data_IF_277477404619
#
_entry.id   IF_277477404619
#
_cell.length_a   1.000
_cell.length_b   1.000
_cell.length_c   1.000
_cell.angle_alpha   90.00
_cell.angle_beta   90.00
_cell.angle_gamma   90.00
#
_symmetry.space_group_name_H-M   'P 1'
#
loop_
_entity.id
_entity.type
_entity.pdbx_description
1 polymer ?
#
# COMPACT_ATOMS: atom_id res chain seq x y z
N UNK A 1 48.91 21.23 19.72
CA UNK A 1 48.75 20.37 18.36
C UNK A 1 47.07 20.36 18.27
N UNK A 2 46.75 21.13 16.95
CA UNK A 2 45.91 21.44 16.35
C UNK A 2 45.75 21.09 15.20
N UNK A 3 44.52 20.36 14.79
CA UNK A 3 44.61 19.53 13.81
C UNK A 3 43.24 20.44 13.20
N UNK A 4 43.85 21.09 11.80
CA UNK A 4 42.85 21.49 10.69
C UNK A 4 41.99 20.37 9.98
N UNK A 5 40.87 20.77 10.67
CA UNK A 5 39.49 20.03 9.02
C UNK A 5 39.87 20.64 8.14
N UNK A 6 39.45 20.66 6.82
CA UNK A 6 39.98 20.61 5.56
C UNK A 6 38.79 20.21 5.08
N UNK A 7 37.48 21.18 4.84
CA UNK A 7 36.23 21.13 3.86
C UNK A 7 36.73 21.09 2.35
N UNK A 8 35.84 19.99 1.91
CA UNK A 8 36.23 19.93 0.45
C UNK A 8 35.19 20.72 -0.16
N UNK A 9 36.10 21.60 -1.26
CA UNK A 9 35.34 22.68 -1.84
C UNK A 9 33.90 22.21 -2.86
N UNK A 10 32.77 23.27 -2.65
CA UNK A 10 31.68 23.33 -3.72
C UNK A 10 32.95 23.81 -4.91
N UNK A 11 33.02 22.58 -6.53
CA UNK A 11 33.36 23.19 -7.69
C UNK A 11 32.41 23.53 -8.62
N UNK A 12 32.01 24.52 -8.52
CA UNK A 12 31.05 25.67 -9.40
C UNK A 12 31.38 25.59 -10.95
N UNK A 13 31.19 24.14 -11.80
CA UNK A 13 31.58 24.07 -12.93
C UNK A 13 31.33 24.80 -13.43
N UNK A 14 31.58 25.73 -14.40
CA UNK A 14 31.15 26.75 -15.64
C UNK A 14 31.65 25.85 -16.73
N UNK A 15 30.13 25.58 -17.41
CA UNK A 15 30.17 24.80 -18.91
C UNK A 15 30.64 25.69 -19.59
N UNK A 16 31.87 25.76 -20.40
CA UNK A 16 32.47 26.60 -21.49
C UNK A 16 32.01 26.19 -22.71
N UNK A 17 30.84 26.04 -23.55
CA UNK A 17 31.06 26.33 -25.29
C UNK A 17 29.93 25.12 -25.66
N UNK A 18 28.54 25.13 -25.96
CA UNK A 18 27.86 23.76 -26.69
C UNK A 18 26.60 24.35 -26.39
N UNK A 19 25.86 25.04 -27.16
CA UNK A 19 24.42 25.21 -27.09
C UNK A 19 23.69 24.97 -25.53
N UNK A 20 23.59 26.23 -25.32
CA UNK A 20 22.06 26.37 -25.01
C UNK A 20 20.91 25.78 -23.98
N UNK A 21 21.78 25.17 -22.72
CA UNK A 21 21.07 25.03 -21.67
C UNK A 21 20.68 26.11 -20.42
N UNK A 22 21.56 27.17 -20.83
CA UNK A 22 21.84 28.28 -19.65
C UNK A 22 20.89 29.37 -20.06
N UNK A 23 19.79 29.25 -20.52
CA UNK A 23 19.04 30.85 -20.00
C UNK A 23 17.42 30.48 -19.99
N UNK A 24 17.31 29.49 -19.25
CA UNK A 24 15.74 29.15 -18.97
C UNK A 24 15.73 29.59 -17.25
N UNK A 25 16.52 29.66 -16.51
CA UNK A 25 16.29 29.75 -14.92
C UNK A 25 15.97 31.06 -14.53
N UNK A 26 14.72 31.63 -14.52
CA UNK A 26 14.32 32.77 -13.84
C UNK A 26 15.17 33.00 -12.02
N UNK A 27 15.30 34.02 -11.56
CA UNK A 27 16.23 34.49 -10.00
C UNK A 27 15.65 33.93 -9.30
N UNK A 28 13.91 33.32 -9.21
CA UNK A 28 13.06 32.78 -8.19
C UNK A 28 13.09 31.25 -8.43
N UNK A 29 14.03 30.34 -9.38
CA UNK A 29 14.00 29.11 -8.97
C UNK A 29 15.10 28.55 -8.93
N UNK A 30 16.40 29.15 -8.60
CA UNK A 30 17.34 29.18 -7.76
C UNK A 30 17.06 28.44 -6.66
N UNK A 31 15.91 28.44 -6.13
CA UNK A 31 15.25 28.24 -4.53
C UNK A 31 15.20 26.61 -4.65
N UNK A 32 14.60 26.01 -5.48
CA UNK A 32 14.41 24.60 -5.55
C UNK A 32 15.12 23.93 -6.10
N UNK A 33 15.84 24.13 -6.75
CA UNK A 33 17.21 23.69 -7.27
C UNK A 33 18.33 23.30 -6.67
N UNK A 34 18.08 23.98 -5.56
CA UNK A 34 19.24 24.13 -4.12
C UNK A 34 18.69 23.58 -3.20
N UNK A 35 17.33 23.49 -2.77
CA UNK A 35 16.86 22.52 -1.79
C UNK A 35 16.12 21.31 -1.66
N UNK A 36 15.97 20.71 -3.23
CA UNK A 36 15.55 19.63 -3.43
C UNK A 36 17.20 19.21 -3.99
N UNK A 37 16.99 17.67 -3.06
CA UNK A 37 18.70 16.81 -3.48
C UNK A 37 17.84 15.32 -4.51
N UNK A 38 18.08 15.25 -5.03
CA UNK A 38 18.17 14.03 -5.28
C UNK A 38 19.13 12.86 -5.00
N UNK A 39 18.72 11.76 -4.86
CA UNK A 39 19.61 10.93 -3.74
C UNK A 39 19.48 9.22 -4.27
N UNK A 40 20.66 8.66 -4.46
CA UNK A 40 20.75 7.32 -4.95
C UNK A 40 20.29 7.46 -5.85
N UNK A 41 20.08 7.58 -7.35
CA UNK A 41 19.88 7.93 -8.72
C UNK A 41 19.86 6.69 -9.40
N UNK A 42 19.73 5.65 -9.82
CA UNK A 42 20.04 4.56 -10.53
C UNK A 42 19.11 4.69 -11.74
N UNK A 43 20.02 3.93 -12.47
CA UNK A 43 19.11 3.75 -14.19
C UNK A 43 18.95 2.48 -14.27
N UNK A 44 18.06 2.55 -14.82
CA UNK A 44 17.03 0.36 -14.99
C UNK A 44 16.31 1.18 -16.08
N UNK A 45 15.69 -0.13 -16.38
CA UNK A 45 14.27 -0.05 -17.54
C UNK A 45 13.04 -0.96 -16.64
N UNK A 46 12.14 -0.10 -16.80
CA UNK A 46 10.88 -0.47 -16.36
C UNK A 46 9.99 -1.20 -17.70
N UNK A 47 8.75 -1.89 -17.71
CA UNK A 47 7.75 -1.94 -18.18
C UNK A 47 6.58 -0.71 -18.01
N UNK A 48 6.39 0.07 -18.93
CA UNK A 48 5.26 1.40 -18.55
C UNK A 48 3.43 0.40 -18.43
N UNK A 49 2.93 1.11 -18.93
CA UNK A 49 1.18 1.15 -18.55
C UNK A 49 0.98 0.26 -19.96
N UNK A 50 1.68 0.62 -21.02
CA UNK A 50 1.00 -0.10 -22.47
C UNK A 50 2.23 -1.14 -22.40
N UNK A 51 3.09 -2.17 -21.58
CA UNK A 51 3.95 -2.82 -21.96
C UNK A 51 5.22 -2.55 -22.65
N UNK A 52 5.59 -1.52 -22.63
CA UNK A 52 6.55 -1.22 -23.10
C UNK A 52 8.25 -1.00 -22.66
N UNK A 53 9.38 -1.65 -22.73
CA UNK A 53 10.40 -1.15 -21.99
C UNK A 53 10.94 0.16 -22.08
N UNK A 54 10.65 1.14 -21.37
CA UNK A 54 11.66 2.57 -21.22
C UNK A 54 12.57 2.50 -20.02
N UNK A 55 13.70 3.55 -20.25
CA UNK A 55 14.48 3.74 -19.55
C UNK A 55 14.14 5.10 -18.40
N UNK A 56 13.94 4.58 -17.05
CA UNK A 56 13.53 5.27 -16.08
C UNK A 56 15.06 5.39 -15.36
N UNK A 57 15.31 6.70 -14.55
CA UNK A 57 15.93 7.33 -13.53
C UNK A 57 15.26 7.22 -12.17
N UNK A 58 15.55 6.28 -11.52
CA UNK A 58 14.64 6.23 -9.92
C UNK A 58 15.80 6.17 -8.89
N UNK A 59 14.86 7.24 -8.06
CA UNK A 59 15.93 7.65 -6.25
C UNK A 59 14.88 7.82 -5.47
N UNK A 60 15.34 9.05 -4.67
CA UNK A 60 14.85 9.44 -3.62
C UNK A 60 15.07 11.19 -3.83
N UNK A 61 13.73 11.97 -3.42
CA UNK A 61 14.17 13.46 -3.37
C UNK A 61 14.01 14.01 -2.00
N UNK A 62 14.98 14.70 -1.65
CA UNK A 62 14.93 15.03 -0.02
C UNK A 62 15.21 16.90 -0.29
N UNK A 63 14.12 17.09 0.79
CA UNK A 63 13.95 18.57 1.24
C UNK A 63 15.08 18.76 2.12
N UNK A 64 16.16 19.64 1.77
CA UNK A 64 17.13 20.05 2.68
C UNK A 64 16.91 21.37 3.21
N UNK A 65 15.38 22.09 2.52
CA UNK A 65 15.45 23.65 3.28
C UNK A 65 14.56 23.64 4.32
N UNK A 66 13.73 24.79 5.35
CA UNK A 66 12.89 24.90 5.80
C UNK A 66 11.68 25.45 5.23
N UNK A 67 11.89 25.25 4.06
CA UNK A 67 10.26 24.98 3.43
C UNK A 67 9.54 23.76 2.50
N UNK A 68 8.35 23.99 2.54
CA UNK A 68 7.67 22.66 1.89
C UNK A 68 7.79 23.37 0.35
N UNK A 69 8.11 22.30 -0.61
CA UNK A 69 7.48 22.20 -2.28
C UNK A 69 6.78 21.50 -2.86
N UNK A 70 5.20 22.08 -3.64
CA UNK A 70 4.11 21.60 -4.34
C UNK A 70 4.09 21.46 -5.78
N UNK A 71 4.04 20.79 -6.55
CA UNK A 71 4.35 20.38 -7.99
C UNK A 71 5.51 20.50 -8.70
N UNK A 72 6.08 19.40 -7.87
CA UNK A 72 7.63 19.07 -8.21
C UNK A 72 7.32 18.42 -9.41
N UNK A 73 8.27 18.67 -10.58
CA UNK A 73 8.55 18.48 -11.49
C UNK A 73 10.20 17.84 -11.40
N UNK A 74 10.39 17.24 -12.37
CA UNK A 74 12.14 16.36 -12.44
C UNK A 74 12.31 16.53 -14.22
N UNK A 75 13.81 17.29 -13.96
CA UNK A 75 13.83 17.22 -15.17
C UNK A 75 15.70 16.41 -15.43
N UNK A 76 15.97 15.76 -16.48
CA UNK A 76 17.46 14.93 -16.38
C UNK A 76 17.83 15.36 -17.36
N UNK A 77 19.29 15.28 -17.38
CA UNK A 77 20.42 14.69 -18.61
C UNK A 77 21.03 13.84 -18.21
N UNK A 78 20.73 13.42 -18.91
CA UNK A 78 21.85 12.08 -19.38
C UNK A 78 23.52 11.94 -19.59
N UNK A 79 23.95 11.21 -19.08
CA UNK A 79 25.40 12.01 -19.11
C UNK A 79 25.66 10.68 -19.91
N UNK A 80 26.88 10.50 -20.58
CA UNK A 80 27.63 9.17 -21.01
C UNK A 80 29.20 8.99 -20.42
N UNK A 81 30.47 7.94 -20.38
CA UNK A 81 31.07 7.98 -19.84
C UNK A 81 31.93 9.23 -20.65
N UNK A 82 31.96 9.60 -21.36
CA UNK A 82 32.53 11.05 -21.47
C UNK A 82 32.55 12.34 -21.02
N UNK A 83 31.23 12.62 -20.52
CA UNK A 83 30.92 13.37 -19.93
C UNK A 83 29.81 14.45 -20.84
N UNK A 84 29.59 13.30 -21.51
CA UNK A 84 28.67 14.64 -23.06
C UNK A 84 27.36 13.96 -22.65
N UNK A 85 26.52 15.27 -23.02
CA UNK A 85 24.94 15.05 -22.75
C UNK A 85 23.99 14.30 -23.77
N UNK A 86 23.53 12.76 -23.37
CA UNK A 86 23.47 12.20 -24.53
C UNK A 86 21.85 11.81 -24.59
N UNK A 87 21.33 12.21 -23.62
CA UNK A 87 19.57 12.39 -23.91
C UNK A 87 18.92 13.37 -22.58
N UNK A 88 18.10 13.17 -22.28
CA UNK A 88 17.30 14.03 -21.44
C UNK A 88 15.84 13.24 -20.90
N UNK A 89 15.31 13.47 -20.07
CA UNK A 89 14.07 13.29 -19.20
C UNK A 89 13.19 13.99 -18.55
N UNK A 90 12.15 13.43 -18.22
CA UNK A 90 11.03 14.24 -17.65
C UNK A 90 10.06 12.97 -16.53
N UNK A 91 9.65 13.49 -14.90
CA UNK A 91 9.12 12.75 -14.20
C UNK A 91 9.29 13.63 -13.02
N UNK A 92 8.80 12.96 -11.71
CA UNK A 92 7.64 13.56 -10.54
C UNK A 92 8.18 12.71 -9.66
N UNK A 93 7.83 13.03 -8.68
CA UNK A 93 7.78 12.00 -7.23
C UNK A 93 6.18 11.25 -7.37
N UNK A 94 7.15 9.85 -6.87
CA UNK A 94 5.88 8.91 -6.93
C UNK A 94 5.80 8.19 -5.64
N UNK A 95 4.61 7.67 -5.72
CA UNK A 95 4.84 6.64 -4.33
C UNK A 95 5.40 5.44 -4.73
N UNK A 96 5.47 4.37 -3.63
CA UNK A 96 6.04 2.98 -3.81
C UNK A 96 5.48 2.20 -5.16
N UNK A 97 4.12 2.35 -5.50
CA UNK A 97 3.76 1.89 -6.92
C UNK A 97 4.36 2.07 -7.71
N UNK A 98 5.17 3.58 -7.82
CA UNK A 98 5.48 4.49 -9.32
C UNK A 98 4.91 5.08 -9.87
N UNK A 99 3.73 5.11 -9.23
CA UNK A 99 2.27 6.04 -9.41
C UNK A 99 2.36 7.29 -9.38
N UNK A 100 2.30 8.32 -10.26
CA UNK A 100 3.07 9.93 -9.55
C UNK A 100 1.60 10.46 -8.44
N UNK A 101 2.64 11.36 -7.93
CA UNK A 101 1.93 11.70 -6.47
C UNK A 101 1.18 13.03 -7.30
N UNK A 102 -0.20 13.16 -6.76
CA UNK A 102 -0.91 14.22 -7.37
C UNK A 102 -0.44 15.52 -7.20
N UNK A 103 -1.04 16.92 -7.43
CA UNK A 103 -0.55 18.33 -7.56
C UNK A 103 -1.04 18.68 -6.17
N UNK A 104 -1.88 18.06 -5.38
CA UNK A 104 -1.97 18.86 -3.80
C UNK A 104 -0.63 18.18 -3.19
N UNK A 105 0.15 17.24 -3.23
CA UNK A 105 1.52 16.50 -2.66
C UNK A 105 2.21 17.74 -2.59
N UNK A 106 2.97 17.70 -1.01
CA UNK A 106 3.52 19.01 -0.70
C UNK A 106 4.48 18.14 0.11
N UNK A 107 5.87 18.22 -0.42
CA UNK A 107 7.00 17.68 0.30
C UNK A 107 7.59 18.44 1.71
N UNK A 108 7.71 18.35 2.47
CA UNK A 108 7.89 19.33 4.00
C UNK A 108 9.17 19.42 3.93
N UNK A 109 10.23 20.09 4.70
CA UNK A 109 11.22 20.08 5.26
C UNK A 109 11.53 19.03 5.96
N UNK A 110 12.85 18.67 5.64
CA UNK A 110 13.60 17.12 5.92
C UNK A 110 12.68 15.58 5.58
N UNK A 111 11.62 15.84 4.65
CA UNK A 111 10.70 14.72 4.22
C UNK A 111 11.97 14.19 3.05
N UNK A 112 11.68 12.81 2.55
CA UNK A 112 12.00 11.98 1.56
C UNK A 112 11.24 11.62 0.92
N UNK A 113 10.69 11.79 -0.36
CA UNK A 113 9.96 10.63 -1.39
C UNK A 113 10.67 10.37 -2.42
N UNK A 114 10.29 8.78 -2.95
CA UNK A 114 10.83 8.78 -4.09
C UNK A 114 10.46 9.35 -5.28
N UNK A 115 10.89 8.88 -6.58
CA UNK A 115 11.19 9.85 -7.68
C UNK A 115 11.13 8.69 -9.15
N UNK A 116 10.42 8.94 -9.83
CA UNK A 116 10.56 8.15 -11.43
C UNK A 116 10.90 9.35 -12.34
N UNK A 117 11.79 8.71 -13.46
CA UNK A 117 11.90 10.38 -14.23
C UNK A 117 12.32 9.41 -15.51
N UNK A 118 11.64 9.13 -16.94
CA UNK A 118 11.61 8.50 -18.28
C UNK A 118 12.55 9.65 -18.82
N UNK A 119 13.67 8.44 -18.96
CA UNK A 119 14.86 8.60 -19.85
C UNK A 119 14.80 8.84 -21.66
N UNK A 120 15.14 9.30 -22.63
CA UNK A 120 15.28 9.44 -23.45
C UNK A 120 16.24 9.49 -24.07
N UNK A 121 17.05 9.12 -25.00
CA UNK A 121 18.35 8.92 -25.34
C UNK A 121 18.58 9.74 -26.54
N UNK A 122 19.17 10.69 -27.26
CA UNK A 122 18.87 11.46 -28.66
C UNK A 122 19.57 10.33 -29.66
N UNK A 123 20.38 9.15 -29.49
CA UNK A 123 20.90 8.36 -30.71
C UNK A 123 20.11 6.58 -29.34
N UNK A 124 19.93 5.75 -30.65
CA UNK A 124 19.76 4.25 -29.58
C UNK A 124 20.65 3.53 -29.26
N UNK A 125 22.38 3.85 -29.56
CA UNK A 125 23.03 3.46 -29.54
C UNK A 125 24.22 4.15 -28.71
N UNK A 126 23.48 4.93 -27.61
CA UNK A 126 24.54 5.55 -26.51
C UNK A 126 24.21 5.20 -25.34
N UNK A 127 25.34 5.47 -24.46
CA UNK A 127 24.63 4.35 -23.14
C UNK A 127 25.16 5.72 -21.88
N UNK A 128 23.95 5.22 -21.27
CA UNK A 128 23.89 6.57 -19.96
C UNK A 128 24.99 6.05 -18.89
N UNK A 129 25.83 6.57 -18.45
CA UNK A 129 26.64 6.15 -17.57
C UNK A 129 26.18 7.36 -15.86
N UNK A 130 25.61 8.21 -16.00
CA UNK A 130 25.38 8.82 -14.88
C UNK A 130 23.70 9.72 -15.59
N UNK A 131 22.95 10.50 -14.33
CA UNK A 131 22.23 11.01 -14.88
C UNK A 131 21.55 11.97 -13.84
N UNK A 132 21.54 13.86 -14.17
CA UNK A 132 21.53 14.82 -13.70
C UNK A 132 19.95 15.02 -13.47
N UNK A 133 19.55 15.31 -12.07
CA UNK A 133 18.53 15.46 -11.24
C UNK A 133 18.20 16.79 -11.38
N UNK A 134 17.28 17.34 -12.05
CA UNK A 134 17.44 18.89 -11.72
C UNK A 134 15.37 19.33 -10.89
N UNK A 135 15.38 19.53 -10.00
CA UNK A 135 14.10 20.00 -9.30
C UNK A 135 13.52 21.31 -9.86
N UNK A 136 12.18 21.17 -10.27
CA UNK A 136 11.43 22.82 -10.66
C UNK A 136 10.12 22.29 -9.63
N UNK A 137 9.76 23.36 -8.75
CA UNK A 137 8.76 23.15 -7.53
C UNK A 137 8.00 24.47 -7.18
N UNK A 138 7.10 25.00 -6.64
CA UNK A 138 6.57 25.83 -6.17
C UNK A 138 7.07 25.82 -4.37
N UNK A 139 7.41 26.33 -4.07
CA UNK A 139 8.22 27.03 -2.73
C UNK A 139 6.74 27.54 -1.81
N UNK A 140 6.15 27.19 -0.88
CA UNK A 140 5.49 27.11 0.30
C UNK A 140 5.93 27.39 1.78
N UNK A 141 5.07 28.06 2.64
CA UNK A 141 5.71 28.14 4.33
C UNK A 141 5.53 26.35 4.65
N UNK A 142 6.32 26.03 5.21
CA UNK A 142 6.21 24.67 5.91
C UNK A 142 4.87 24.20 6.36
N UNK A 143 4.50 23.55 6.36
CA UNK A 143 3.10 22.92 7.46
C UNK A 143 4.19 22.33 8.65
N UNK A 144 4.05 23.66 9.98
CA UNK A 144 4.60 22.56 10.78
C UNK A 144 3.76 21.45 11.16
N UNK A 145 4.60 20.60 10.52
CA UNK A 145 4.34 19.27 11.20
C UNK A 145 3.83 19.19 12.48
N UNK A 146 2.09 19.06 12.75
CA UNK A 146 1.57 18.98 14.37
C UNK A 146 2.99 17.20 14.41
N UNK A 147 3.32 17.85 15.80
CA UNK A 147 3.89 17.19 16.17
C UNK A 147 2.82 15.64 16.12
N UNK A 148 3.49 14.31 15.73
CA UNK A 148 3.11 13.31 15.54
C UNK A 148 1.87 13.18 16.67
N UNK A 149 0.46 13.52 16.22
CA UNK A 149 -0.98 13.16 17.03
C UNK A 149 -0.34 11.96 17.87
N UNK A 150 0.05 12.15 19.16
CA UNK A 150 -0.24 11.42 20.24
C UNK A 150 -1.23 11.23 20.48
N UNK A 151 -1.97 9.99 19.87
CA UNK A 151 -3.21 9.19 20.40
C UNK A 151 -3.13 8.18 21.41
N UNK A 152 -3.55 8.77 22.54
CA UNK A 152 -3.77 7.34 23.98
C UNK A 152 -3.72 5.70 23.05
N UNK A 153 -3.34 5.27 23.56
CA UNK A 153 -3.66 3.70 23.20
C UNK A 153 -3.03 3.24 21.38
N UNK A 154 -2.26 3.87 20.79
CA UNK A 154 -2.03 4.40 19.51
C UNK A 154 -0.46 4.44 19.28
N UNK A 155 0.24 3.90 19.00
CA UNK A 155 1.61 3.48 18.49
C UNK A 155 2.14 3.43 17.58
N UNK A 156 3.04 4.56 17.05
CA UNK A 156 3.24 4.41 15.10
C UNK A 156 4.65 3.71 15.14
N UNK A 157 5.30 3.14 14.13
CA UNK A 157 5.77 2.18 14.20
C UNK A 157 7.08 2.55 13.08
N UNK A 158 5.97 2.70 11.40
CA UNK A 158 6.99 3.15 10.70
C UNK A 158 5.93 4.23 9.83
N UNK A 159 6.56 5.54 9.54
CA UNK A 159 6.01 5.92 8.15
C UNK A 159 6.40 5.73 6.47
N UNK A 160 6.55 4.53 6.08
CA UNK A 160 6.41 3.79 5.18
C UNK A 160 5.28 3.52 5.02
N UNK A 161 5.19 3.74 3.32
CA UNK A 161 4.00 2.60 2.37
C UNK A 161 3.95 1.19 3.27
N UNK A 162 3.49 0.96 3.78
CA UNK A 162 2.91 -0.48 4.76
C UNK A 162 1.74 -1.25 3.94
N UNK A 163 1.74 -2.23 3.11
CA UNK A 163 0.91 -2.80 2.18
C UNK A 163 0.55 -4.11 2.75
N UNK A 164 1.01 -4.94 3.63
CA UNK A 164 0.66 -5.85 4.26
C UNK A 164 1.03 -6.27 5.66
N UNK A 165 0.60 -6.74 6.73
CA UNK A 165 0.94 -7.32 8.08
C UNK A 165 0.70 -8.65 8.58
N UNK A 166 1.47 -9.74 8.42
CA UNK A 166 1.36 -11.00 9.24
C UNK A 166 1.76 -10.86 10.71
N UNK A 167 0.73 -11.08 11.72
CA UNK A 167 1.35 -11.51 12.98
C UNK A 167 1.66 -12.57 13.08
N UNK A 168 2.90 -13.06 13.67
CA UNK A 168 3.73 -14.09 14.30
C UNK A 168 3.19 -14.64 15.29
N UNK A 169 2.74 -13.52 16.49
CA UNK A 169 1.97 -13.91 17.86
C UNK A 169 1.83 -12.56 18.10
N UNK A 170 1.17 -12.57 19.39
CA UNK A 170 0.23 -11.53 20.28
C UNK A 170 1.01 -10.26 20.19
N UNK A 171 2.93 -10.02 19.89
CA UNK A 171 3.50 -9.01 20.54
C UNK A 171 4.62 -9.04 19.23
N UNK A 172 4.19 -9.94 18.24
CA UNK A 172 5.47 -9.61 16.56
C UNK A 172 4.55 -9.85 16.03
N UNK A 173 4.90 -9.16 14.70
CA UNK A 173 4.43 -9.10 13.68
C UNK A 173 5.66 -9.09 12.18
N UNK A 174 5.15 -9.72 11.26
CA UNK A 174 5.87 -8.86 10.36
C UNK A 174 5.27 -7.99 9.06
N UNK A 175 5.61 -7.08 8.94
CA UNK A 175 5.27 -5.97 7.41
C UNK A 175 6.05 -5.98 6.11
N UNK A 176 5.56 -5.78 5.14
CA UNK A 176 5.79 -5.71 3.60
C UNK A 176 5.71 -4.12 3.30
N UNK A 177 6.51 -3.44 3.33
CA UNK A 177 7.06 -2.03 2.47
C UNK A 177 7.34 -2.09 1.19
N UNK A 178 6.00 -1.27 0.31
CA UNK A 178 6.24 -1.17 -0.89
C UNK A 178 4.83 -1.02 -1.73
N UNK A 179 4.84 -1.64 -3.10
CA UNK A 179 3.26 -1.57 -3.46
C UNK A 179 2.87 -2.62 -3.23
N UNK A 180 1.52 -2.47 -3.48
CA UNK A 180 0.12 -2.85 -2.94
C UNK A 180 0.58 -4.47 -3.92
N UNK A 181 0.64 -4.39 -5.31
CA UNK A 181 0.83 -4.96 -6.37
C UNK A 181 1.95 -5.73 -6.49
N UNK A 182 2.76 -5.22 -5.78
CA UNK A 182 4.16 -6.28 -5.78
C UNK A 182 4.17 -7.45 -5.18
N UNK A 183 4.08 -8.76 -5.62
CA UNK A 183 4.65 -9.87 -5.16
C UNK A 183 4.67 -9.88 -3.57
N UNK A 184 4.18 -10.76 -2.72
CA UNK A 184 4.97 -10.28 -1.17
C UNK A 184 6.58 -10.79 -1.50
N UNK A 185 6.90 -11.63 -2.11
CA UNK A 185 8.58 -12.06 -1.87
C UNK A 185 9.28 -10.94 -2.66
N UNK A 186 8.70 -10.21 -2.91
CA UNK A 186 9.88 -8.93 -3.97
C UNK A 186 9.56 -7.16 -2.92
N UNK A 187 8.43 -7.60 -1.79
CA UNK A 187 8.47 -6.66 -0.95
C UNK A 187 9.61 -6.47 -0.20
N UNK A 188 9.77 -5.39 0.42
CA UNK A 188 10.69 -5.39 1.56
C UNK A 188 10.23 -5.85 3.04
N UNK A 189 10.72 -6.34 3.79
CA UNK A 189 10.26 -7.15 4.80
C UNK A 189 11.25 -6.91 5.92
N UNK A 190 10.25 -6.66 7.19
CA UNK A 190 10.68 -6.39 8.61
C UNK A 190 9.37 -6.86 9.57
N UNK A 191 10.71 -7.41 10.79
CA UNK A 191 9.73 -8.00 11.60
C UNK A 191 9.79 -6.73 13.18
N UNK A 192 8.48 -6.16 13.76
CA UNK A 192 8.33 -5.55 14.52
C UNK A 192 8.13 -6.31 15.92
N UNK A 193 8.75 -6.04 16.97
CA UNK A 193 8.02 -6.61 18.40
C UNK A 193 7.42 -5.13 19.01
N UNK A 194 6.02 -5.55 19.37
CA UNK A 194 5.23 -4.32 19.87
C UNK A 194 5.72 -4.05 21.06
N UNK A 195 6.75 -4.93 22.06
CA UNK A 195 6.64 -5.18 23.59
C UNK A 195 7.98 -3.98 23.53
N UNK A 196 9.19 -4.28 22.66
CA UNK A 196 10.22 -3.79 22.99
C UNK A 196 10.51 -2.58 22.25
N UNK A 197 9.37 -2.26 20.75
CA UNK A 197 9.81 -1.14 20.39
C UNK A 197 10.73 -1.57 18.67
N UNK A 198 11.38 -2.82 19.00
CA UNK A 198 12.59 -3.07 18.24
C UNK A 198 11.97 -3.42 16.85
N UNK A 199 12.34 -3.19 15.51
CA UNK A 199 12.10 -3.51 14.52
C UNK A 199 13.59 -3.34 13.56
N UNK A 200 13.70 -4.83 12.83
CA UNK A 200 14.88 -5.32 11.68
C UNK A 200 13.88 -5.53 10.61
N UNK A 201 15.02 -5.47 9.44
CA UNK A 201 14.34 -6.15 8.18
C UNK A 201 15.12 -7.84 8.26
N UNK A 202 13.90 -8.25 7.76
CA UNK A 202 13.91 -10.22 7.59
C UNK A 202 13.40 -10.29 6.13
N UNK A 203 13.35 -11.94 5.81
CA UNK A 203 12.74 -11.96 4.79
C UNK A 203 11.65 -12.93 5.36
N UNK A 204 10.64 -13.13 4.26
CA UNK A 204 9.30 -13.56 4.38
C UNK A 204 9.51 -14.96 3.99
N UNK A 205 9.04 -15.70 5.71
CA UNK A 205 9.56 -17.41 5.24
C UNK A 205 8.76 -17.91 3.95
N UNK A 206 8.01 -17.41 3.45
CA UNK A 206 7.42 -18.43 2.32
C UNK A 206 8.50 -17.51 1.24
N UNK A 207 9.58 -16.23 1.17
CA UNK A 207 9.74 -15.86 -0.19
C UNK A 207 10.93 -17.10 -1.09
N UNK A 208 11.15 -18.00 -0.17
CA UNK A 208 12.51 -19.00 -0.61
C UNK A 208 11.18 -20.07 -1.52
N UNK A 209 9.74 -20.33 -1.11
CA UNK A 209 9.23 -21.53 -1.87
C UNK A 209 8.43 -20.71 -3.06
N UNK A 210 8.92 -19.58 -3.34
CA UNK A 210 8.40 -18.81 -4.85
C UNK A 210 9.58 -18.98 -6.06
N UNK A 211 9.98 -20.21 -6.82
CA UNK A 211 10.62 -20.84 -6.89
C UNK A 211 10.61 -20.71 -8.79
N UNK A 212 11.20 -20.88 -9.74
CA UNK A 212 11.18 -20.69 -10.88
C UNK A 212 10.40 -22.07 -11.63
N UNK A 213 10.42 -23.14 -10.74
CA UNK A 213 9.48 -24.43 -11.41
C UNK A 213 8.01 -24.32 -10.58
N UNK A 214 7.77 -23.54 -9.39
CA UNK A 214 6.67 -23.26 -8.93
C UNK A 214 5.89 -22.22 -10.18
N UNK A 215 6.35 -21.24 -10.54
CA UNK A 215 5.84 -20.55 -11.52
C UNK A 215 5.83 -21.16 -12.91
N UNK A 216 6.64 -21.88 -13.16
CA UNK A 216 6.72 -22.85 -14.68
C UNK A 216 5.31 -23.85 -14.44
N UNK A 217 5.02 -23.75 -13.40
CA UNK A 217 3.99 -25.13 -12.91
C UNK A 217 2.59 -24.30 -13.19
N UNK A 218 2.61 -23.05 -12.85
CA UNK A 218 1.83 -22.19 -12.68
C UNK A 218 1.36 -21.17 -13.39
N UNK A 219 2.14 -21.73 -14.58
CA UNK A 219 1.92 -20.02 -15.71
C UNK A 219 2.28 -18.96 -15.59
N UNK A 220 3.56 -18.66 -14.20
CA UNK A 220 3.78 -17.39 -14.01
C UNK A 220 5.35 -16.98 -14.38
N UNK A 221 5.43 -17.75 -15.58
CA UNK A 221 7.30 -17.72 -15.81
C UNK A 221 7.32 -16.00 -16.47
N UNK A 222 6.43 -15.09 -16.88
CA UNK A 222 5.88 -14.11 -17.31
C UNK A 222 6.21 -13.09 -16.16
N UNK A 223 6.98 -11.83 -16.03
CA UNK A 223 7.05 -11.00 -14.87
C UNK A 223 6.00 -9.93 -14.97
N UNK A 224 4.90 -9.81 -15.40
CA UNK A 224 3.87 -9.20 -15.58
C UNK A 224 2.63 -9.85 -15.38
N UNK A 225 2.54 -10.97 -15.85
CA UNK A 225 1.75 -11.90 -15.06
C UNK A 225 2.02 -12.79 -13.58
N UNK A 226 3.33 -12.65 -13.43
CA UNK A 226 3.36 -12.66 -11.64
C UNK A 226 3.01 -11.77 -11.02
N UNK A 227 3.64 -10.31 -11.23
CA UNK A 227 3.36 -9.38 -10.29
C UNK A 227 1.51 -9.08 -10.36
N UNK A 228 1.06 -9.39 -11.10
CA UNK A 228 -0.66 -9.42 -11.42
C UNK A 228 -1.25 -10.91 -11.07
N UNK A 229 -0.85 -11.58 -10.09
CA UNK A 229 -1.11 -13.14 -10.04
C UNK A 229 -1.48 -13.27 -8.60
N UNK A 230 -0.86 -11.92 -7.73
CA UNK A 230 -1.57 -11.76 -6.03
C UNK A 230 -0.99 -13.46 -5.62
N UNK A 231 0.05 -14.17 -6.04
CA UNK A 231 0.74 -15.20 -5.26
C UNK A 231 1.02 -15.24 -3.98
N UNK A 232 0.62 -15.71 -2.88
CA UNK A 232 0.75 -15.65 -1.48
C UNK A 232 0.33 -16.72 -0.85
N UNK A 233 1.10 -17.33 0.18
CA UNK A 233 1.30 -18.23 0.87
C UNK A 233 -0.19 -18.04 2.06
N UNK A 234 -1.02 -18.92 2.29
CA UNK A 234 -1.78 -18.70 3.75
C UNK A 234 -1.22 -18.59 4.89
N UNK A 235 -0.93 -17.73 5.94
CA UNK A 235 -0.23 -17.49 7.01
C UNK A 235 -0.16 -18.38 7.55
N UNK A 236 0.73 -19.46 7.73
CA UNK A 236 1.26 -20.53 8.77
C UNK A 236 1.35 -21.76 8.18
N UNK A 237 0.91 -21.85 7.04
CA UNK A 237 0.16 -22.79 6.13
C UNK A 237 0.84 -23.13 5.01
N UNK A 238 0.68 -23.91 4.32
CA UNK A 238 1.76 -24.67 3.21
C UNK A 238 1.06 -24.15 1.99
N UNK A 239 -0.09 -24.24 1.86
CA UNK A 239 -0.92 -24.32 0.46
C UNK A 239 -0.89 -22.59 0.23
N UNK A 240 -0.87 -22.14 -0.79
CA UNK A 240 -0.89 -20.66 -1.44
C UNK A 240 -2.24 -20.67 -2.13
N UNK A 241 -2.90 -19.06 -2.48
CA UNK A 241 -3.91 -18.52 -3.26
C UNK A 241 -2.85 -17.65 -4.55
N UNK A 242 -3.44 -18.10 -5.67
CA UNK A 242 -2.99 -16.54 -6.95
C UNK A 242 -4.16 -16.66 -7.56
N UNK A 243 -3.81 -15.76 -8.48
CA UNK A 243 -5.45 -15.29 -10.10
C UNK A 243 -4.33 -15.96 -11.13
N UNK A 244 -5.04 -16.44 -12.23
CA UNK A 244 -4.45 -16.47 -13.21
C UNK A 244 -4.15 -15.52 -14.59
N UNK A 245 -3.93 -15.46 -15.27
CA UNK A 245 -3.70 -14.34 -16.31
C UNK A 245 -5.02 -14.37 -17.40
N UNK A 246 -6.00 -15.54 -16.88
CA UNK A 246 -7.56 -14.82 -17.36
C UNK A 246 -8.15 -14.45 -16.00
N UNK A 247 -7.55 -14.03 -15.12
CA UNK A 247 -8.41 -13.83 -13.54
C UNK A 247 -8.80 -14.66 -12.70
N UNK A 248 -8.72 -15.82 -12.81
CA UNK A 248 -9.16 -17.18 -12.20
C UNK A 248 -8.54 -17.82 -11.33
N UNK A 249 -9.02 -16.93 -9.92
CA UNK A 249 -8.77 -17.40 -8.77
C UNK A 249 -8.28 -19.21 -8.03
N UNK A 250 -7.50 -19.07 -7.71
CA UNK A 250 -7.13 -20.72 -7.80
C UNK A 250 -6.34 -21.03 -6.31
N UNK A 251 -6.04 -21.80 -5.93
CA UNK A 251 -5.33 -22.51 -4.53
C UNK A 251 -4.51 -23.80 -5.30
N UNK A 252 -3.38 -23.76 -4.64
CA UNK A 252 -2.29 -24.87 -5.14
C UNK A 252 -1.13 -25.06 -4.03
N UNK A 253 -0.16 -26.09 -4.03
CA UNK A 253 0.54 -26.78 -3.34
C UNK A 253 1.75 -25.34 -3.62
N UNK A 254 2.50 -25.92 -2.96
CA UNK A 254 4.05 -25.04 -2.96
C UNK A 254 5.07 -25.36 -4.30
N UNK A 255 4.69 -26.51 -4.76
CA UNK A 255 5.32 -27.02 -6.28
C UNK A 255 4.05 -26.64 -7.19
N UNK A 256 3.14 -25.88 -7.09
CA UNK A 256 2.16 -25.79 -8.04
C UNK A 256 1.11 -26.70 -8.25
N UNK A 257 0.99 -27.74 -7.61
CA UNK A 257 0.61 -28.82 -7.59
C UNK A 257 -0.78 -28.89 -7.00
N UNK A 258 -2.19 -30.32 -7.13
CA UNK A 258 -3.23 -30.18 -6.48
C UNK A 258 -3.67 -28.84 -6.81
N UNK A 259 -3.98 -28.41 -8.09
CA UNK A 259 -4.54 -27.30 -8.18
C UNK A 259 -6.12 -27.12 -8.12
N UNK A 260 -6.68 -26.08 -7.11
CA UNK A 260 -8.32 -25.78 -7.11
C UNK A 260 -8.57 -24.79 -7.97
N UNK A 261 -9.59 -25.02 -8.75
CA UNK A 261 -10.26 -23.35 -9.63
C UNK A 261 -11.44 -23.12 -8.46
N UNK A 262 -11.36 -22.08 -8.36
CA UNK A 262 -12.38 -21.64 -7.05
C UNK A 262 -14.08 -20.88 -8.05
N UNK A 263 -13.37 -20.20 -8.96
CA UNK A 263 -14.08 -19.36 -9.85
C UNK A 263 -13.75 -19.10 -11.06
N UNK A 264 -14.48 -19.03 -12.14
CA UNK A 264 -14.02 -18.70 -13.34
C UNK A 264 -14.66 -17.90 -14.36
N UNK A 265 -15.57 -17.13 -13.60
CA UNK A 265 -16.29 -15.78 -14.37
C UNK A 265 -16.05 -14.84 -13.58
N UNK A 266 -14.54 -14.89 -13.35
CA UNK A 266 -13.70 -13.22 -13.09
C UNK A 266 -13.09 -12.60 -13.83
N UNK A 267 -13.00 -12.96 -15.18
CA UNK A 267 -12.02 -12.79 -16.52
C UNK A 267 -11.74 -11.27 -16.76
N UNK A 268 -13.18 -10.49 -16.23
CA UNK A 268 -13.30 -9.36 -16.82
C UNK A 268 -12.95 -8.29 -14.95
N UNK A 269 -12.64 -8.92 -14.19
CA UNK A 269 -12.39 -8.38 -13.17
C UNK A 269 -10.77 -8.77 -12.46
N UNK A 270 -10.24 -7.43 -12.09
CA UNK A 270 -8.81 -7.67 -11.59
C UNK A 270 -9.00 -7.77 -9.99
N UNK A 271 -8.03 -8.52 -9.43
CA UNK A 271 -8.33 -8.61 -8.23
C UNK A 271 -7.80 -7.62 -7.33
N UNK A 272 -8.22 -6.96 -6.39
CA UNK A 272 -7.50 -5.61 -5.42
C UNK A 272 -6.71 -6.22 -4.19
N UNK A 273 -7.06 -7.38 -3.39
CA UNK A 273 -6.66 -8.24 -2.68
C UNK A 273 -7.00 -9.13 -1.71
N UNK A 274 -6.62 -10.09 -0.64
CA UNK A 274 -7.01 -11.23 -0.09
C UNK A 274 -7.04 -10.84 1.44
N UNK A 275 -7.96 -10.64 2.09
CA UNK A 275 -7.75 -10.78 3.58
C UNK A 275 -7.53 -12.36 4.06
N UNK A 276 -6.42 -12.22 4.51
CA UNK A 276 -6.48 -13.85 5.12
C UNK A 276 -7.42 -13.73 6.75
N UNK A 277 -8.02 -14.89 6.77
CA UNK A 277 -8.64 -15.46 8.49
C UNK A 277 -8.22 -16.64 8.80
N UNK A 278 -8.79 -16.96 9.42
CA UNK A 278 -8.28 -18.09 10.42
C UNK A 278 -8.37 -18.91 9.95
N UNK A 279 -7.84 -20.51 9.95
CA UNK A 279 -7.36 -21.81 9.78
C UNK A 279 -7.32 -21.74 7.59
N UNK A 280 -6.65 -20.73 7.59
CA UNK A 280 -6.85 -20.67 5.91
C UNK A 280 -7.85 -20.40 5.11
N UNK A 281 -8.96 -20.42 5.82
CA UNK A 281 -10.08 -18.91 5.39
C UNK A 281 -9.38 -18.22 4.67
N UNK A 282 -9.88 -16.96 3.72
CA UNK A 282 -9.74 -15.94 3.30
C UNK A 282 -10.63 -15.40 2.70
N UNK A 283 -10.77 -14.13 2.64
CA UNK A 283 -11.81 -13.34 1.78
C UNK A 283 -10.81 -12.31 0.70
N UNK A 284 -11.65 -12.97 -0.66
CA UNK A 284 -10.97 -12.01 -1.79
C UNK A 284 -11.89 -11.16 -2.21
N UNK A 285 -11.08 -10.05 -2.81
CA UNK A 285 -12.00 -8.69 -3.53
C UNK A 285 -11.63 -8.14 -4.71
N UNK A 286 -12.84 -7.74 -5.52
CA UNK A 286 -12.42 -6.94 -6.38
C UNK A 286 -13.05 -5.53 -6.96
N UNK A 287 -12.69 -4.68 -7.56
CA UNK A 287 -13.60 -3.61 -7.71
C UNK A 287 -12.48 -2.93 -8.85
N UNK A 288 -12.96 -2.16 -9.53
CA UNK A 288 -12.10 -1.50 -10.95
C UNK A 288 -11.25 -0.02 -10.43
N UNK A 289 -12.02 0.73 -9.78
CA UNK A 289 -11.51 1.83 -9.32
C UNK A 289 -11.93 2.20 -7.52
N UNK A 290 -11.55 3.46 -7.25
CA UNK A 290 -12.25 4.31 -5.88
C UNK A 290 -13.42 4.23 -6.42
N UNK A 291 -14.33 4.06 -5.55
CA UNK A 291 -15.63 3.96 -5.02
C UNK A 291 -16.50 3.70 -6.02
N UNK A 292 -16.05 2.42 -7.03
CA UNK A 292 -16.33 1.20 -7.23
C UNK A 292 -17.33 -0.01 -6.48
N UNK A 293 -18.01 -0.51 -6.87
CA UNK A 293 -18.86 -1.39 -5.89
C UNK A 293 -17.78 -2.66 -6.14
N UNK A 294 -17.62 -3.35 -4.85
CA UNK A 294 -16.92 -4.30 -4.52
C UNK A 294 -17.24 -5.74 -4.92
N UNK A 295 -16.71 -6.63 -5.47
CA UNK A 295 -17.26 -7.64 -5.21
C UNK A 295 -16.17 -8.74 -4.82
N UNK A 296 -16.76 -9.96 -4.08
CA UNK A 296 -15.98 -10.68 -3.33
C UNK A 296 -16.74 -12.02 -2.98
N UNK A 297 -15.67 -12.73 -2.69
CA UNK A 297 -15.89 -14.59 -2.13
C UNK A 297 -15.46 -14.49 -0.69
N UNK A 298 -15.37 -15.60 -0.43
CA UNK A 298 -14.73 -16.16 0.87
C UNK A 298 -14.73 -17.94 0.29
N UNK A 299 -13.44 -18.60 0.88
CA UNK A 299 -13.28 -19.55 0.42
C UNK A 299 -11.94 -20.15 1.61
N UNK A 300 -11.36 -21.53 1.22
CA UNK A 300 -10.39 -21.69 2.31
C UNK A 300 -9.38 -22.22 0.73
N UNK A 301 -8.18 -22.42 1.57
CA UNK A 301 -7.02 -22.57 1.18
C UNK A 301 -6.78 -23.98 0.47
N UNK A 302 -7.51 -24.50 1.15
CA UNK A 302 -7.62 -26.32 -0.05
C UNK A 302 -9.09 -26.22 -0.99
N UNK A 303 -9.24 -25.18 -1.01
CA UNK A 303 -10.32 -24.84 -2.72
C UNK A 303 -11.67 -25.23 -1.96
N UNK A 304 -12.21 -24.80 -0.79
CA UNK A 304 -13.56 -24.75 -0.50
C UNK A 304 -14.18 -23.64 -0.82
N UNK A 305 -15.16 -23.58 -1.65
CA UNK A 305 -15.90 -22.74 -1.61
C UNK A 305 -17.01 -22.01 -0.33
N UNK A 306 -16.48 -21.23 0.47
CA UNK A 306 -17.48 -20.79 1.87
C UNK A 306 -18.65 -19.65 1.19
N UNK A 307 -18.61 -19.10 -0.23
CA UNK A 307 -19.48 -18.07 -0.11
C UNK A 307 -20.41 -18.80 -1.48
N UNK A 308 -21.13 -17.81 -2.18
CA UNK A 308 -21.87 -17.75 -3.29
C UNK A 308 -21.06 -16.83 -4.58
N UNK A 309 -20.91 -17.63 -5.56
CA UNK A 309 -20.33 -16.83 -6.59
C UNK A 309 -20.38 -14.97 -6.90
N UNK A 310 -19.15 -14.44 -7.02
CA UNK A 310 -19.11 -13.51 -6.71
C UNK A 310 -20.30 -12.44 -7.50
N UNK A 311 -20.72 -13.06 -8.68
CA UNK A 311 -21.51 -12.50 -9.37
C UNK A 311 -23.01 -12.42 -9.14
N UNK A 312 -23.33 -13.63 -7.80
CA UNK A 312 -24.46 -14.12 -7.17
C UNK A 312 -24.15 -13.25 -5.79
N UNK A 313 -23.69 -12.73 -5.54
CA UNK A 313 -23.56 -11.91 -4.45
C UNK A 313 -23.73 -10.43 -4.05
N UNK A 314 -24.67 -9.77 -3.42
CA UNK A 314 -24.77 -8.04 -3.02
C UNK A 314 -23.01 -7.51 -3.53
N UNK A 315 -22.88 -7.09 -4.14
CA UNK A 315 -21.96 -5.83 -4.29
C UNK A 315 -21.69 -4.95 -2.85
N UNK A 316 -20.65 -4.72 -2.25
CA UNK A 316 -20.33 -3.71 -1.19
C UNK A 316 -19.93 -2.44 -1.46
N UNK A 317 -20.44 -1.36 -0.93
CA UNK A 317 -19.29 0.36 -1.41
C UNK A 317 -18.39 0.11 -0.49
N UNK A 318 -17.59 -1.19 0.23
CA UNK A 318 -16.71 -1.35 1.10
C UNK A 318 -15.73 -2.10 0.69
N UNK A 319 -14.29 -2.40 1.46
CA UNK A 319 -14.04 -3.75 0.93
C UNK A 319 -14.42 -4.16 2.41
N UNK A 320 -15.12 -5.40 2.12
CA UNK A 320 -16.04 -6.44 3.07
C UNK A 320 -14.78 -7.12 4.11
N UNK A 321 -15.59 -7.07 5.46
CA UNK A 321 -15.42 -7.53 6.64
C UNK A 321 -15.39 -9.17 7.03
N UNK A 322 -14.85 -10.04 6.80
CA UNK A 322 -15.62 -11.56 6.88
C UNK A 322 -14.99 -12.24 8.65
N UNK A 323 -15.88 -12.65 8.76
CA UNK A 323 -15.83 -13.57 10.30
C UNK A 323 -14.34 -14.66 10.24
N UNK A 324 -13.92 -15.44 11.29
CA UNK A 324 -13.13 -15.75 11.16
C UNK A 324 -12.91 -17.02 10.36
N UNK A 325 -14.07 -17.67 10.13
CA UNK A 325 -14.12 -18.62 9.59
C UNK A 325 -15.13 -18.16 7.74
N UNK A 326 -14.89 -17.32 7.60
CA UNK A 326 -15.18 -17.27 6.61
C UNK A 326 -16.91 -17.02 5.94
N UNK A 327 -18.11 -17.45 7.18
CA UNK A 327 -19.61 -17.76 7.05
C UNK A 327 -20.06 -16.63 7.13
N UNK A 328 -19.92 -15.88 7.16
CA UNK A 328 -20.39 -14.25 7.78
C UNK A 328 -19.19 -13.19 6.93
N UNK A 329 -20.04 -12.10 6.65
CA UNK A 329 -19.10 -10.52 6.19
C UNK A 329 -20.18 -9.71 6.18
N UNK A 330 -19.08 -8.17 6.73
CA UNK A 330 -20.15 -7.33 7.18
C UNK A 330 -19.72 -6.53 5.72
N UNK A 331 -20.83 -6.08 5.25
CA UNK A 331 -20.85 -5.20 3.84
C UNK A 331 -21.18 -3.76 3.76
N UNK A 332 -21.21 -2.99 3.40
CA UNK A 332 -21.74 -1.90 3.32
C UNK A 332 -22.67 -1.25 1.47
N UNK A 333 -23.64 -1.48 2.10
CA UNK A 333 -24.62 -1.42 0.78
C UNK A 333 -26.21 -0.42 1.04
N UNK A 334 -27.17 -0.11 -0.12
CA UNK A 334 -28.32 0.68 -0.22
C UNK A 334 -29.12 -0.52 0.08
N UNK A 335 -30.01 -0.93 0.73
CA UNK A 335 -30.99 -2.27 0.74
C UNK A 335 -32.06 -1.50 1.21
N UNK A 336 -33.34 -1.61 0.04
CA UNK A 336 -34.49 -1.11 -0.03
C UNK A 336 -34.80 0.72 0.90
N UNK A 337 -33.66 1.07 -0.36
CA UNK A 337 -33.91 2.59 0.67
C UNK A 337 -32.89 2.91 1.81
N UNK A 338 -32.52 2.00 2.44
CA UNK A 338 -31.69 2.50 4.10
C UNK A 338 -29.94 2.15 2.92
N UNK A 339 -29.38 2.92 3.65
CA UNK A 339 -27.87 3.08 3.15
C UNK A 339 -27.16 2.94 4.83
N UNK A 340 -26.30 1.74 4.93
CA UNK A 340 -25.41 1.44 5.99
C UNK A 340 -24.78 0.28 5.98
N UNK A 341 -24.28 -0.55 7.03
CA UNK A 341 -23.76 -1.49 7.30
C UNK A 341 -24.79 -2.95 7.24
N UNK A 342 -24.48 -4.23 6.56
CA UNK A 342 -25.12 -5.02 6.86
C UNK A 342 -24.13 -6.01 7.38
N UNK A 343 -25.06 -7.38 7.63
CA UNK A 343 -24.13 -8.53 8.66
C UNK A 343 -24.59 -9.72 7.12
N UNK A 344 -24.09 -10.15 6.52
CA UNK A 344 -24.72 -11.04 5.55
C UNK A 344 -24.55 -12.46 5.63
N UNK A 345 -24.65 -13.72 5.57
CA UNK A 345 -24.27 -14.66 5.19
C UNK A 345 -23.79 -15.31 3.83
N UNK A 346 -22.66 -15.49 3.91
CA UNK A 346 -21.86 -16.08 2.70
C UNK A 346 -22.69 -16.41 1.91
N UNK A 347 -23.33 -17.56 2.01
CA UNK A 347 -23.85 -19.09 1.42
C UNK A 347 -25.41 -18.71 1.03
N UNK A 348 -26.02 -17.64 1.89
CA UNK A 348 -27.06 -17.63 2.22
C UNK A 348 -27.96 -15.50 1.94
N UNK A 349 -29.20 -15.86 1.25
CA UNK A 349 -29.60 -14.81 1.00
C UNK A 349 -30.02 -14.02 2.33
N UNK A 350 -29.47 -14.39 3.98
CA UNK A 350 -30.08 -13.71 4.67
C UNK A 350 -28.87 -12.49 4.94
N UNK A 351 -29.92 -11.33 5.22
CA UNK A 351 -28.63 -10.20 5.63
C UNK A 351 -29.52 -9.29 6.37
N UNK A 352 -29.28 -8.80 7.14
CA UNK A 352 -29.37 -7.68 8.68
C UNK A 352 -28.64 -7.00 8.79
N UNK A 353 -29.59 -5.75 8.53
CA UNK A 353 -28.71 -4.22 9.11
C UNK A 353 -28.78 -4.25 10.34
N UNK A 354 -27.30 -3.78 10.76
CA UNK A 354 -26.72 -3.65 11.52
C UNK A 354 -26.85 -1.92 12.01
N UNK A 355 -26.37 -1.10 11.13
CA UNK A 355 -26.45 0.38 11.56
C UNK A 355 -26.27 1.03 10.04
N UNK A 356 -27.44 1.77 10.82
CA UNK A 356 -27.10 3.49 9.14
C UNK A 356 -25.91 3.97 9.50
N UNK A 357 -25.15 4.09 8.06
CA UNK A 357 -24.67 4.90 7.81
C UNK A 357 -23.71 5.53 6.53
N UNK A 358 -23.59 6.59 6.10
CA UNK A 358 -22.96 6.58 5.16
C UNK A 358 -21.33 6.04 4.86
N UNK A 359 -21.17 5.15 4.39
CA UNK A 359 -19.68 4.41 4.37
C UNK A 359 -18.71 5.06 3.39
N UNK A 360 -17.20 4.97 3.84
CA UNK A 360 -16.26 5.66 3.54
C UNK A 360 -15.81 5.29 2.06
N UNK A 361 -15.82 4.57 1.54
CA UNK A 361 -15.81 4.05 0.36
C UNK A 361 -14.84 2.59 0.20
N UNK A 362 -14.36 1.95 -0.64
CA UNK A 362 -13.02 0.99 -1.07
C UNK A 362 -11.74 1.25 -1.02
N UNK A 363 -11.58 2.26 -0.43
CA UNK A 363 -10.26 2.17 -0.33
C UNK A 363 -9.61 2.33 1.68
N UNK A 364 -10.91 2.37 2.35
CA UNK A 364 -10.58 2.34 3.54
C UNK A 364 -10.36 0.85 4.67
N UNK A 365 -9.96 0.64 5.64
CA UNK A 365 -9.77 -0.45 5.70
C UNK A 365 -11.32 -0.87 6.23
N UNK A 366 -10.78 -2.33 5.78
CA UNK A 366 -12.24 -3.47 5.96
C UNK A 366 -12.84 -3.55 7.73
N UNK A 367 -13.79 -3.68 7.52
CA UNK A 367 -14.62 -4.14 9.15
C UNK A 367 -13.69 -5.50 9.71
N UNK A 368 -13.49 -5.17 10.77
CA UNK A 368 -12.78 -6.62 11.69
C UNK A 368 -13.67 -7.03 12.65
N UNK A 369 -14.35 -8.04 12.14
CA UNK A 369 -15.05 -9.33 12.99
C UNK A 369 -14.41 -10.02 14.16
N UNK A 370 -14.66 -10.29 15.36
CA UNK A 370 -14.51 -10.57 16.38
C UNK A 370 -15.57 -11.22 16.77
N UNK A 371 -14.99 -12.84 16.68
CA UNK A 371 -15.87 -14.20 17.17
C UNK A 371 -15.25 -14.41 18.56
N UNK A 372 -15.61 -14.19 19.68
CA UNK A 372 -15.75 -15.18 20.92
C UNK A 372 -16.96 -15.87 21.24
N UNK A 373 -16.76 -16.89 22.15
CA UNK A 373 -17.84 -17.92 22.51
C UNK A 373 -19.10 -17.20 23.44
N UNK A 374 -18.79 -15.81 23.58
CA UNK A 374 -20.23 -15.13 24.42
C UNK A 374 -19.95 -13.92 23.86
N UNK A 375 -18.98 -13.39 22.52
CA UNK A 375 -19.15 -11.55 22.30
C UNK A 375 -19.01 -12.07 20.56
N UNK A 376 -19.55 -11.03 20.13
CA UNK A 376 -19.31 -10.46 19.22
C UNK A 376 -19.64 -9.18 18.42
N UNK A 377 -17.92 -8.79 18.02
CA UNK A 377 -17.75 -7.37 17.68
C UNK A 377 -17.50 -6.96 16.36
N UNK A 378 -17.45 -5.98 15.82
CA UNK A 378 -17.19 -5.54 14.37
C UNK A 378 -16.53 -4.21 14.56
N UNK A 379 -15.30 -4.16 14.60
CA UNK A 379 -14.35 -3.26 14.45
C UNK A 379 -14.05 -2.28 13.05
N UNK A 380 -14.74 -0.73 13.11
CA UNK A 380 -15.23 -0.27 11.51
C UNK A 380 -13.74 0.83 11.50
N UNK A 381 -13.12 1.28 11.15
CA UNK A 381 -12.28 2.00 10.78
C UNK A 381 -13.26 3.29 9.69
N UNK A 382 -13.87 4.35 9.98
CA UNK A 382 -14.18 5.25 8.74
C UNK A 382 -13.92 6.57 9.07
N UNK A 383 -14.21 7.46 8.53
CA UNK A 383 -14.75 8.88 8.51
C UNK A 383 -16.07 9.37 9.18
N UNK A 384 -16.29 10.31 10.12
CA UNK A 384 -17.36 10.88 10.95
C UNK A 384 -17.12 12.21 10.73
N UNK A 385 -17.57 13.13 10.25
CA UNK A 385 -17.56 15.04 10.19
C UNK A 385 -16.02 15.00 9.43
N UNK A 386 -15.48 13.90 8.43
CA UNK A 386 -13.75 14.43 8.22
C UNK A 386 -12.85 14.11 9.28
N UNK A 387 -13.41 12.92 10.26
CA UNK A 387 -12.12 12.98 11.30
C UNK A 387 -12.24 11.32 10.68
N UNK A 388 -11.06 10.88 10.76
CA UNK A 388 -10.75 9.39 10.42
C UNK A 388 -11.03 8.68 12.01
N UNK A 389 -11.86 7.96 12.79
CA UNK A 389 -12.50 7.38 13.85
C UNK A 389 -12.05 5.77 14.04
N UNK A 390 -11.13 5.08 14.74
CA UNK A 390 -12.10 3.77 15.38
C UNK A 390 -13.22 3.33 16.05
N UNK A 391 -14.52 2.78 15.48
CA UNK A 391 -15.53 2.25 16.15
C UNK A 391 -15.83 0.72 16.68
N UNK A 392 -16.56 0.46 17.71
CA UNK A 392 -17.04 -0.71 17.58
C UNK A 392 -18.32 -1.07 17.79
N UNK A 393 -19.16 -1.90 17.26
CA UNK A 393 -20.18 -2.36 17.24
C UNK A 393 -20.60 -3.80 17.57
N UNK A 394 -21.16 -3.27 18.67
CA UNK A 394 -21.64 -4.42 19.76
C UNK A 394 -22.90 -5.68 19.14
N UNK A 395 -22.65 -6.54 18.29
CA UNK A 395 -23.93 -7.29 17.74
C UNK A 395 -25.10 -7.66 18.54
N UNK A 396 -24.92 -8.03 19.87
CA UNK A 396 -25.43 -8.41 21.18
C UNK A 396 -26.61 -7.36 21.10
N UNK A 397 -26.08 -5.89 21.30
CA UNK A 397 -26.54 -4.90 22.37
C UNK A 397 -27.01 -3.97 20.93
N UNK A 398 -26.70 -4.24 19.89
CA UNK A 398 -26.40 -3.37 18.91
C UNK A 398 -26.50 -1.99 18.85
N UNK A 399 -25.23 -1.66 19.94
CA UNK A 399 -24.87 0.04 19.97
C UNK A 399 -23.54 -0.11 19.29
N UNK A 400 -23.10 0.93 18.92
CA UNK A 400 -21.90 1.83 18.11
C UNK A 400 -21.05 2.39 18.98
N UNK A 401 -20.35 2.03 19.95
CA UNK A 401 -18.89 2.39 20.50
C UNK A 401 -17.89 3.18 19.68
N UNK A 402 -17.59 3.95 19.93
CA UNK A 402 -16.81 5.29 20.08
C UNK A 402 -15.72 4.93 20.38
N UNK A 403 -14.24 4.39 20.20
CA UNK A 403 -13.14 3.92 20.61
C UNK A 403 -11.75 5.38 20.56
N UNK A 404 -11.37 5.50 19.47
CA UNK A 404 -10.48 7.05 19.04
C UNK A 404 -10.21 7.15 18.46
N UNK A 405 -10.11 8.26 17.57
CA UNK A 405 -9.37 9.06 16.78
C UNK A 405 -7.97 8.18 16.01
N UNK A 406 -8.53 7.88 14.42
CA UNK A 406 -7.21 6.99 13.76
C UNK A 406 -5.85 7.79 13.20
N UNK A 407 -5.03 7.87 13.11
CA UNK A 407 -3.83 8.84 12.12
C UNK A 407 -3.70 8.03 10.59
N UNK A 408 -5.15 8.81 10.33
CA UNK A 408 -5.36 8.33 8.71
C UNK A 408 -6.37 8.97 8.30
N UNK A 409 -5.28 9.38 7.14
CA UNK A 409 -6.13 10.47 5.93
C UNK A 409 -5.58 10.06 4.54
N UNK A 410 -6.39 9.37 3.97
CA UNK A 410 -6.74 8.60 2.99
C UNK A 410 -7.38 9.31 1.60
N UNK A 411 -6.53 9.77 1.00
CA UNK A 411 -7.07 10.19 -0.55
C UNK A 411 -7.58 9.27 -1.60
N UNK A 412 -8.08 9.34 -2.89
CA UNK A 412 -8.72 8.37 -3.45
C UNK A 412 -7.79 7.54 -3.89
N UNK A 413 -6.55 7.88 -4.02
CA UNK A 413 -5.42 6.62 -4.40
C UNK A 413 -4.42 5.95 -3.52
N UNK A 414 -4.59 6.36 -2.18
CA UNK A 414 -4.25 5.83 -0.97
C UNK A 414 -5.14 4.79 -0.63
N UNK A 415 -4.64 3.79 0.38
CA UNK A 415 -5.26 2.47 0.70
C UNK A 415 -5.00 1.90 2.46
N UNK A 416 -6.33 1.52 3.09
CA UNK A 416 -5.59 1.46 4.46
C UNK A 416 -5.93 0.08 4.72
N UNK A 417 -5.62 -0.74 5.58
CA UNK A 417 -5.86 -1.97 5.84
C UNK A 417 -5.71 -2.38 7.77
N UNK A 418 -6.58 -2.94 8.06
CA UNK A 418 -6.07 -3.34 9.54
C UNK A 418 -6.49 -4.72 10.03
N UNK A 419 -5.45 -5.03 10.81
CA UNK A 419 -5.68 -6.87 11.03
C UNK A 419 -5.75 -7.51 12.50
N UNK A 420 -6.34 -7.79 12.62
CA UNK A 420 -5.85 -8.24 14.46
C UNK A 420 -5.06 -8.95 15.05
N UNK A 421 -4.44 -8.92 16.01
CA UNK A 421 -3.80 -9.91 16.65
C UNK A 421 -3.96 -11.27 16.60
N UNK A 422 -3.21 -11.95 17.21
CA UNK A 422 -4.01 -13.46 17.16
C UNK A 422 -5.19 -13.83 18.53
N UNK A 423 -5.10 -12.60 19.20
CA UNK A 423 -5.42 -12.81 20.54
C UNK A 423 -6.23 -11.78 21.06
N UNK A 424 -6.33 -11.02 19.60
CA UNK A 424 -7.72 -9.85 19.47
C UNK A 424 -7.06 -8.49 20.65
N UNK A 425 -5.99 -8.33 21.14
CA UNK A 425 -5.35 -7.59 21.80
C UNK A 425 -4.87 -5.81 21.38
N UNK A 426 -4.67 -6.36 20.11
CA UNK A 426 -4.43 -5.27 19.63
C UNK A 426 -4.93 -5.41 17.79
N UNK A 427 -5.11 -4.34 17.02
CA UNK A 427 -4.96 -4.15 15.81
C UNK A 427 -3.91 -3.09 14.99
N UNK A 428 -3.32 -4.04 14.11
CA UNK A 428 -2.54 -3.59 13.09
C UNK A 428 -2.82 -2.29 12.27
N UNK A 429 -2.91 -1.13 12.16
CA UNK A 429 -3.58 -0.21 10.76
C UNK A 429 -2.43 0.43 10.17
N UNK A 430 -2.36 -0.19 9.29
CA UNK A 430 -1.43 0.64 7.82
C UNK A 430 -2.42 1.31 6.58
N UNK A 431 -1.38 2.22 6.52
CA UNK A 431 -2.04 2.86 4.77
C UNK A 431 -0.79 2.99 4.03
N UNK A 432 -0.69 3.09 2.30
CA UNK A 432 0.01 3.43 1.86
C UNK A 432 0.00 4.56 1.34
N UNK A 433 0.66 5.40 0.46
CA UNK A 433 1.19 6.35 -0.29
C UNK A 433 1.84 7.79 1.03
N UNK A 434 1.38 9.54 0.41
CA UNK A 434 2.05 10.02 1.32
C UNK A 434 1.78 10.29 2.86
N UNK A 435 0.84 10.11 3.61
CA UNK A 435 0.56 9.83 4.63
C UNK A 435 0.12 8.47 4.84
N UNK A 436 0.66 7.32 4.02
CA UNK A 436 1.43 5.95 5.12
C UNK A 436 1.67 5.75 5.77
N UNK A 437 1.74 4.49 6.63
CA UNK A 437 2.43 4.38 7.81
C UNK A 437 2.47 3.04 8.38
N UNK A 438 2.58 2.50 9.44
CA UNK A 438 1.81 1.56 9.95
C UNK A 438 2.18 2.09 11.94
N UNK A 439 0.69 1.56 12.24
CA UNK A 439 0.44 2.21 13.82
C UNK A 439 -0.35 0.49 14.71
N UNK A 440 0.28 0.23 15.72
CA UNK A 440 -0.43 -0.27 16.65
C UNK A 440 -1.34 -0.26 17.56
N UNK A 441 -2.93 -0.31 17.64
CA UNK A 441 -3.73 -0.08 18.09
C UNK A 441 -3.69 -0.88 19.36
N UNK A 442 -3.68 -0.27 20.37
CA UNK A 442 -3.66 -1.80 21.98
C UNK A 442 -5.14 -1.14 22.13
N UNK A 443 -6.15 -2.28 21.79
CA UNK A 443 -7.62 -2.40 22.24
C UNK A 443 -7.62 -2.49 23.80
N UNK A 444 -6.46 -2.81 24.64
CA UNK A 444 -6.55 -2.95 25.99
C UNK A 444 -6.75 -1.42 26.97
N UNK A 445 -6.39 -0.59 25.89
CA UNK A 445 -6.29 0.90 26.43
C UNK A 445 -7.48 1.50 26.43
N UNK A 446 -9.01 0.96 25.90
CA UNK A 446 -9.95 1.42 25.64
C UNK A 446 -11.26 0.50 26.54
N UNK A 447 -11.98 1.18 27.10
CA UNK A 447 -13.17 0.54 27.19
C UNK A 447 -13.71 -0.75 26.95
N UNK A 448 -14.26 -1.97 27.04
CA UNK A 448 -14.22 -2.90 26.14
C UNK A 448 -15.36 -2.68 25.73
N UNK A 449 -16.11 -3.40 24.17
CA UNK A 449 -16.51 -3.07 23.56
C UNK A 449 -18.24 -3.41 24.40
N UNK A 450 -19.27 -2.07 24.02
CA UNK A 450 -20.27 -2.49 25.13
C UNK A 450 -20.39 -2.49 26.49
N UNK A 451 -19.37 -1.90 27.19
CA UNK A 451 -18.85 -1.34 28.26
C UNK A 451 -19.54 0.32 28.16
N UNK A 452 -20.65 1.05 28.60
CA UNK A 452 -21.14 1.99 28.37
C UNK A 452 -20.79 2.46 30.10
#
# INVERSE_FOLDING_TARGET
MSRIVTYLGIGVFTLVGGVGFGQLLAQDDISAAQALVAQNVTIGTQTDAFGQEALVATGRLLNQSDRAYSNVNLFAAVINGTGEAVGEGYGYPVNACGEGLLADFTLQPGATQPFSVALELYESDETAAEVLIVPEAEASDSQTSSLPLVIDGISPVTGDEVVSVEWVDGQRLLYGVGCWRDPFNQQRWLEYDTVTGVQGETTHPHAGDVTDALRATLNLTDPIMFGRSFLQFAPGQRRLFYQTDLNSPMTAEPDGSFLRVLYTDLYNRSLQGVNWLRDGAFLAYYHGGFGDDVLYFTATVDGQNLSNAPLETIPSLIVPGASPDGSEVIIAAGIDGVLGYYRKYTNFDTINLLFEAEPPGNNWPAPLYQLEADAKYVYIARSNDGEAILQCYDMESGEMNFLTRLPLSLSSEERGWMWFSPDYSKIALAANGVNGGLWIIDLTAYAPCGAS
#
